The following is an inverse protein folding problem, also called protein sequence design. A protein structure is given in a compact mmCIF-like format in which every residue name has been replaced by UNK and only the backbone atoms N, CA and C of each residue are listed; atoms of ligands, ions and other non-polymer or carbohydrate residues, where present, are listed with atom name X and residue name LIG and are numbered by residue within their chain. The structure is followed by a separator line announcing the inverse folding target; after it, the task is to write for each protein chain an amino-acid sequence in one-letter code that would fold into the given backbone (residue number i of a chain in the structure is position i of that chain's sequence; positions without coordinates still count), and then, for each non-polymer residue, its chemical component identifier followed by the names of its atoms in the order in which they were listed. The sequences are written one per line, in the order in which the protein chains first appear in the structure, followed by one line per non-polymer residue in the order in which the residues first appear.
data_IF_595078265665
#
_entry.id   IF_595078265665
#
_cell.length_a   1.000
_cell.length_b   1.000
_cell.length_c   1.000
_cell.angle_alpha   90.00
_cell.angle_beta   90.00
_cell.angle_gamma   90.00
#
_symmetry.space_group_name_H-M   'P 1'
#
loop_
_entity.id
_entity.type
_entity.pdbx_description
1 polymer ?
#
# COMPACT_ATOMS: atom_id res chain seq x y z
N UNK A 1 -48.48 8.06 61.32
CA UNK A 1 -47.48 8.03 61.65
C UNK A 1 -46.87 7.53 60.41
N UNK A 2 -46.17 8.76 59.84
CA UNK A 2 -45.91 9.07 58.39
C UNK A 2 -44.69 8.04 58.08
N UNK A 3 -44.41 6.95 56.84
CA UNK A 3 -43.47 6.34 55.96
C UNK A 3 -42.66 7.24 55.32
N UNK A 4 -42.70 8.40 55.65
CA UNK A 4 -42.21 9.41 54.24
C UNK A 4 -40.34 9.33 55.02
N UNK A 5 -39.81 9.45 56.20
CA UNK A 5 -38.94 9.68 56.33
C UNK A 5 -37.72 8.14 55.51
N UNK A 6 -38.67 7.32 55.47
CA UNK A 6 -37.74 6.27 54.86
C UNK A 6 -37.07 6.42 53.69
N UNK A 7 -37.83 6.74 52.40
CA UNK A 7 -37.35 7.09 51.35
C UNK A 7 -36.40 8.10 51.03
N UNK A 8 -36.48 9.25 51.73
CA UNK A 8 -35.35 9.99 51.98
C UNK A 8 -34.10 9.72 51.47
N UNK A 9 -33.62 8.77 52.84
CA UNK A 9 -32.36 8.30 53.27
C UNK A 9 -31.70 7.38 52.39
N UNK A 10 -33.00 6.56 51.42
CA UNK A 10 -32.62 6.18 50.21
C UNK A 10 -31.77 6.29 49.15
N UNK A 11 -32.63 7.48 48.71
CA UNK A 11 -32.21 8.23 48.02
C UNK A 11 -31.37 9.32 47.75
N UNK A 12 -30.84 9.68 48.84
CA UNK A 12 -29.61 10.07 49.34
C UNK A 12 -27.96 9.22 49.12
N UNK A 13 -28.60 8.22 49.75
CA UNK A 13 -27.86 7.19 48.83
C UNK A 13 -27.19 6.78 47.79
N UNK A 14 -28.14 6.64 47.26
CA UNK A 14 -28.21 6.34 45.96
C UNK A 14 -27.33 7.41 45.25
N UNK A 15 -27.65 8.64 45.67
CA UNK A 15 -26.98 10.06 44.77
C UNK A 15 -25.89 10.04 45.11
N UNK A 16 -25.53 9.59 46.52
CA UNK A 16 -23.75 9.44 46.65
C UNK A 16 -22.87 8.43 45.95
N UNK A 17 -24.13 7.46 45.91
CA UNK A 17 -23.31 6.52 45.39
C UNK A 17 -22.83 6.70 43.64
N UNK A 18 -23.67 7.71 42.69
CA UNK A 18 -23.71 8.10 41.70
C UNK A 18 -22.31 8.98 41.45
N UNK A 19 -22.39 10.11 42.26
CA UNK A 19 -21.03 11.10 42.37
C UNK A 19 -19.55 10.01 42.63
N UNK A 20 -19.68 9.03 43.42
CA UNK A 20 -18.50 8.20 43.49
C UNK A 20 -17.77 8.06 42.13
N UNK A 21 -18.42 7.55 41.05
CA UNK A 21 -17.88 7.33 39.66
C UNK A 21 -17.85 8.09 38.92
N UNK A 22 -17.44 9.53 39.07
CA UNK A 22 -17.37 10.52 37.98
C UNK A 22 -15.82 11.46 38.61
N UNK A 23 -15.09 10.47 38.98
CA UNK A 23 -13.76 10.97 39.10
C UNK A 23 -13.65 9.75 37.93
N UNK A 24 -13.38 10.75 36.80
CA UNK A 24 -12.67 10.77 35.49
C UNK A 24 -11.27 10.38 35.89
N UNK A 25 -10.41 9.40 36.13
CA UNK A 25 -8.76 9.26 36.44
C UNK A 25 -8.51 9.85 35.22
N UNK A 26 -7.86 11.06 35.74
CA UNK A 26 -7.57 11.55 34.62
C UNK A 26 -5.87 10.50 34.48
N UNK A 27 -6.10 10.00 33.49
CA UNK A 27 -4.60 8.83 33.38
C UNK A 27 -3.74 9.75 32.70
N UNK A 28 -2.80 9.89 33.17
CA UNK A 28 -1.65 10.30 32.70
C UNK A 28 -1.87 10.08 31.42
N UNK A 29 -1.84 10.70 29.99
CA UNK A 29 -1.52 10.22 28.91
C UNK A 29 -0.48 10.76 28.54
N UNK A 30 0.90 9.58 28.73
CA UNK A 30 2.02 9.84 27.88
C UNK A 30 1.78 10.20 26.71
N UNK A 31 2.52 11.03 26.11
CA UNK A 31 2.39 11.19 24.61
C UNK A 31 2.95 9.79 23.95
N UNK A 32 1.69 9.48 23.42
CA UNK A 32 2.06 8.01 22.76
C UNK A 32 3.00 8.71 21.29
N UNK A 33 4.56 8.53 21.42
CA UNK A 33 5.22 8.43 20.61
C UNK A 33 4.61 7.99 19.52
N UNK A 34 4.52 8.18 18.39
CA UNK A 34 4.25 8.04 17.17
C UNK A 34 5.71 7.45 16.60
N UNK A 35 6.05 6.18 15.80
CA UNK A 35 7.16 6.09 15.54
C UNK A 35 7.37 7.14 14.09
N UNK A 36 8.69 7.28 14.34
CA UNK A 36 9.26 8.28 13.16
C UNK A 36 9.16 7.46 11.71
N UNK A 37 8.19 8.34 11.24
CA UNK A 37 8.26 7.63 9.77
C UNK A 37 9.52 7.90 8.64
N UNK A 38 10.27 6.97 8.55
CA UNK A 38 11.22 7.50 7.29
C UNK A 38 10.82 7.72 5.97
N UNK A 39 11.57 8.13 5.19
CA UNK A 39 11.31 8.35 3.92
C UNK A 39 12.35 7.79 2.98
N UNK A 40 11.95 6.83 1.94
CA UNK A 40 13.33 6.07 1.69
C UNK A 40 13.49 6.88 -0.01
N UNK A 41 12.52 7.48 -0.47
CA UNK A 41 12.37 8.26 -1.90
C UNK A 41 13.57 9.11 -1.89
N UNK A 42 14.21 9.82 -0.90
CA UNK A 42 15.39 10.99 -0.65
C UNK A 42 16.52 10.27 -0.93
N UNK A 43 16.69 9.00 -0.59
CA UNK A 43 17.63 7.93 -1.04
C UNK A 43 18.92 8.93 0.22
N UNK A 44 18.22 9.28 1.59
CA UNK A 44 18.76 9.97 2.43
C UNK A 44 18.23 9.48 3.55
N UNK A 45 16.84 8.54 3.47
CA UNK A 45 16.70 7.62 4.75
C UNK A 45 16.20 9.03 6.26
N UNK A 46 15.54 10.37 5.45
CA UNK A 46 15.17 11.41 6.48
C UNK A 46 13.94 11.59 6.60
N UNK A 47 13.48 11.53 7.88
CA UNK A 47 12.08 11.82 8.76
C UNK A 47 11.50 12.41 7.63
N UNK A 48 10.08 12.19 7.70
CA UNK A 48 9.27 12.57 6.97
C UNK A 48 9.20 14.10 6.82
N UNK A 49 8.69 14.87 8.61
CA UNK A 49 8.58 15.92 7.95
C UNK A 49 9.66 16.68 7.98
N UNK A 50 10.80 16.38 8.41
CA UNK A 50 12.59 16.97 7.98
C UNK A 50 12.49 17.31 6.40
N UNK A 51 11.69 16.51 5.27
CA UNK A 51 12.10 15.89 4.14
C UNK A 51 11.89 17.69 3.36
N UNK A 52 12.10 18.13 2.74
CA UNK A 52 12.27 19.70 1.84
C UNK A 52 11.40 18.55 0.68
N UNK A 53 10.20 18.64 0.74
CA UNK A 53 9.67 17.55 -0.69
C UNK A 53 8.26 17.33 -0.41
N UNK A 54 7.55 17.53 -1.19
CA UNK A 54 6.25 16.47 -1.41
C UNK A 54 6.06 15.60 -1.37
N UNK A 55 6.55 14.34 -0.34
CA UNK A 55 6.43 12.93 -0.07
C UNK A 55 5.27 12.58 0.34
N UNK A 56 4.22 11.28 -0.16
CA UNK A 56 3.59 10.82 0.80
C UNK A 56 3.92 9.68 0.36
N UNK A 57 3.99 8.92 1.55
CA UNK A 57 3.82 7.37 1.92
C UNK A 57 2.44 6.62 2.53
N UNK A 58 2.05 5.44 1.97
CA UNK A 58 1.11 4.86 2.23
C UNK A 58 1.66 3.27 2.24
N UNK A 59 0.90 3.17 3.44
CA UNK A 59 1.07 1.67 3.93
C UNK A 59 0.13 0.26 3.37
N UNK A 60 0.40 -0.50 2.73
CA UNK A 60 -0.52 -1.23 2.25
C UNK A 60 -1.87 -1.77 3.51
N UNK A 61 -1.02 -2.02 4.49
CA UNK A 61 -1.95 -2.48 5.47
C UNK A 61 -3.63 -1.67 5.73
N UNK A 62 -2.98 -0.39 5.47
CA UNK A 62 -4.36 0.56 5.36
C UNK A 62 -5.32 0.52 4.20
N UNK A 63 -5.77 -0.48 3.53
CA UNK A 63 -5.86 -0.80 2.21
C UNK A 63 -6.58 -1.61 2.05
N UNK A 64 -6.65 -2.99 3.20
CA UNK A 64 -7.07 -4.37 3.29
C UNK A 64 -8.66 -4.50 2.72
N UNK A 65 -9.30 -3.57 2.45
CA UNK A 65 -10.11 -3.11 2.65
C UNK A 65 -10.61 -3.44 0.59
N UNK A 66 -9.56 -2.97 -0.42
CA UNK A 66 -9.09 -2.63 -1.47
C UNK A 66 -9.77 -4.25 -2.19
N UNK A 67 -9.64 -4.47 -3.53
CA UNK A 67 -9.86 -5.50 -4.29
C UNK A 67 -8.25 -5.99 -4.36
N UNK A 68 -7.01 -4.88 -4.33
CA UNK A 68 -6.36 -5.22 -4.82
C UNK A 68 -5.74 -5.34 -6.44
N UNK A 69 -6.28 -5.22 -7.45
CA UNK A 69 -6.49 -5.23 -8.23
C UNK A 69 -5.39 -4.54 -9.39
N UNK A 70 -5.47 -2.89 -8.99
CA UNK A 70 -4.64 -2.26 -9.18
C UNK A 70 -4.28 -1.13 -8.47
N UNK A 71 -2.80 -0.15 -9.01
CA UNK A 71 -2.55 0.80 -7.91
C UNK A 71 -3.78 2.10 -7.33
N UNK A 72 -4.66 2.00 -8.80
CA UNK A 72 -5.77 2.81 -8.49
C UNK A 72 -6.29 2.75 -6.91
N UNK A 73 -6.42 2.05 -6.84
CA UNK A 73 -7.21 1.67 -5.30
C UNK A 73 -6.39 1.90 -3.74
N UNK A 74 -4.66 1.69 -4.20
CA UNK A 74 -3.92 2.23 -3.28
C UNK A 74 -3.90 3.70 -3.43
N UNK A 75 -3.40 4.51 -4.37
CA UNK A 75 -3.04 5.67 -4.32
C UNK A 75 -4.14 6.82 -4.33
N UNK A 76 -5.27 6.46 -4.13
CA UNK A 76 -6.53 7.13 -4.37
C UNK A 76 -6.53 8.22 -3.13
N UNK A 77 -6.28 9.04 -3.70
CA UNK A 77 -5.96 10.59 -2.43
C UNK A 77 -5.22 11.01 -2.47
N UNK A 78 -3.79 10.98 -2.87
CA UNK A 78 -2.53 11.19 -3.08
C UNK A 78 -2.94 12.49 -3.47
N UNK A 79 -2.30 13.63 -3.24
CA UNK A 79 -2.57 15.23 -3.40
C UNK A 79 -1.59 15.42 -5.33
N UNK A 80 -2.56 16.06 -6.52
CA UNK A 80 -1.61 16.05 -7.32
C UNK A 80 -1.65 15.28 -8.11
N UNK A 81 -1.95 13.57 -7.48
CA UNK A 81 -1.74 12.43 -7.98
C UNK A 81 -2.90 12.05 -9.15
N UNK A 82 -3.51 11.94 -10.42
CA UNK A 82 -4.51 11.48 -11.06
C UNK A 82 -4.27 10.37 -11.35
N UNK A 83 -5.20 9.22 -10.95
CA UNK A 83 -5.36 7.82 -11.73
C UNK A 83 -6.59 7.98 -12.58
N UNK A 84 -6.01 7.85 -14.06
CA UNK A 84 -7.56 6.77 -14.52
C UNK A 84 -7.92 5.66 -14.94
N UNK A 85 -8.45 5.12 -14.03
CA UNK A 85 -8.92 3.84 -14.31
C UNK A 85 -10.04 3.85 -14.76
N UNK A 86 -9.88 3.13 -15.78
CA UNK A 86 -11.34 2.95 -16.79
C UNK A 86 -11.42 1.77 -17.14
N UNK A 87 -11.34 0.86 -16.38
CA UNK A 87 -11.76 -0.77 -15.88
C UNK A 87 -11.64 -1.52 -17.42
N UNK A 88 -10.29 -1.07 -18.01
CA UNK A 88 -10.00 -1.52 -19.70
C UNK A 88 -8.85 -1.83 -19.04
N UNK A 89 -9.06 -3.36 -19.16
CA UNK A 89 -7.57 -4.13 -18.81
C UNK A 89 -6.90 -4.46 -19.33
N UNK A 90 -6.99 -4.45 -20.58
CA UNK A 90 -6.02 -4.52 -21.96
C UNK A 90 -5.38 -2.83 -22.18
N UNK A 91 -5.68 -2.07 -21.51
CA UNK A 91 -4.73 -0.57 -21.60
C UNK A 91 -4.60 -0.85 -19.91
N UNK A 92 -3.09 -0.14 -19.84
CA UNK A 92 -2.48 -0.15 -18.24
C UNK A 92 -2.95 1.20 -17.95
N UNK A 93 -3.40 1.27 -16.63
CA UNK A 93 -3.82 2.66 -15.61
C UNK A 93 -2.95 3.89 -16.13
N UNK A 94 -3.55 4.87 -16.57
CA UNK A 94 -3.08 5.97 -16.51
C UNK A 94 -2.81 6.84 -15.55
N UNK A 95 -1.47 6.82 -15.13
CA UNK A 95 -1.11 8.26 -14.04
C UNK A 95 -0.48 9.77 -14.62
N UNK A 96 -1.48 10.64 -13.83
CA UNK A 96 -0.79 11.84 -14.52
C UNK A 96 -0.57 12.89 -12.78
N UNK A 97 0.42 13.12 -13.07
CA UNK A 97 0.99 13.84 -11.72
C UNK A 97 1.09 15.37 -12.08
N UNK A 98 0.35 16.60 -11.58
CA UNK A 98 0.54 17.91 -11.49
C UNK A 98 0.51 18.31 -12.99
N UNK A 99 0.01 17.44 -13.76
CA UNK A 99 -0.90 17.87 -15.34
C UNK A 99 0.66 17.02 -15.93
N UNK A 100 1.95 16.06 -15.64
CA UNK A 100 2.49 15.56 -16.36
C UNK A 100 2.19 14.39 -16.62
N UNK A 101 2.23 13.46 -17.53
CA UNK A 101 1.31 12.01 -17.94
C UNK A 101 0.24 12.48 -18.41
N UNK A 102 -0.66 13.61 -18.57
CA UNK A 102 -2.10 13.67 -18.84
C UNK A 102 -2.78 13.44 -20.50
N UNK A 103 -1.33 13.44 -21.10
CA UNK A 103 -1.22 13.46 -22.75
C UNK A 103 -1.25 11.89 -23.07
N UNK A 104 -0.73 11.06 -22.04
CA UNK A 104 -0.43 9.60 -22.61
C UNK A 104 -1.59 9.13 -22.59
N UNK A 105 -2.11 8.43 -23.53
CA UNK A 105 -3.37 7.55 -23.91
C UNK A 105 -3.98 6.63 -22.60
N UNK A 106 -2.65 5.91 -22.11
CA UNK A 106 -1.95 5.13 -21.46
C UNK A 106 -1.38 4.86 -20.46
N UNK A 107 -0.89 3.99 -20.15
CA UNK A 107 0.02 3.89 -19.33
C UNK A 107 0.73 4.78 -18.81
N UNK A 108 2.13 5.15 -17.99
CA UNK A 108 2.81 5.76 -17.50
C UNK A 108 3.77 6.54 -18.01
N UNK A 109 3.89 7.99 -18.59
CA UNK A 109 4.75 9.30 -18.88
C UNK A 109 5.08 10.54 -18.08
N UNK A 110 6.15 10.45 -18.48
CA UNK A 110 6.95 11.73 -17.42
C UNK A 110 6.34 11.68 -15.51
N UNK A 111 6.41 10.21 -15.32
CA UNK A 111 6.71 9.19 -14.23
C UNK A 111 7.60 8.54 -13.82
N UNK A 112 8.57 8.76 -13.20
CA UNK A 112 8.79 7.30 -12.52
C UNK A 112 8.79 6.53 -12.10
N UNK A 113 8.58 5.35 -12.20
CA UNK A 113 8.17 3.75 -11.19
C UNK A 113 9.56 3.41 -11.14
N UNK A 114 9.48 3.10 -9.76
CA UNK A 114 10.32 1.73 -9.29
C UNK A 114 9.78 0.88 -8.32
N UNK A 115 9.80 -0.18 -8.46
CA UNK A 115 9.46 -1.55 -7.67
C UNK A 115 10.91 -1.74 -6.95
N UNK A 116 10.80 -1.95 -5.69
CA UNK A 116 11.90 -2.44 -5.03
C UNK A 116 13.41 -1.35 -5.25
N UNK A 117 13.57 -0.34 -5.57
CA UNK A 117 14.79 0.11 -6.07
C UNK A 117 15.11 0.12 -7.47
N UNK A 118 14.42 -0.91 -8.33
CA UNK A 118 14.71 -1.37 -9.89
C UNK A 118 13.46 -0.50 -10.40
N UNK A 119 14.44 0.48 -11.35
CA UNK A 119 13.19 0.82 -12.88
C UNK A 119 12.55 0.49 -13.43
N UNK A 120 11.48 0.66 -13.30
CA UNK A 120 9.86 -0.16 -13.37
C UNK A 120 9.14 0.53 -14.96
N UNK A 121 10.11 1.93 -15.23
CA UNK A 121 9.80 2.47 -16.42
C UNK A 121 11.17 2.08 -17.98
N UNK A 122 10.78 2.08 -18.87
CA UNK A 122 11.65 1.99 -20.30
C UNK A 122 12.16 3.04 -20.43
N UNK A 123 13.50 3.21 -20.73
CA UNK A 123 14.45 4.15 -20.93
C UNK A 123 13.70 5.12 -22.05
N UNK A 124 12.50 4.74 -22.85
CA UNK A 124 11.58 6.40 -23.41
C UNK A 124 11.00 6.57 -22.56
N UNK A 125 10.86 6.47 -21.17
CA UNK A 125 9.92 6.77 -20.09
C UNK A 125 8.87 6.41 -20.10
N UNK A 126 8.48 5.62 -20.82
CA UNK A 126 7.37 5.04 -20.69
C UNK A 126 7.30 4.12 -19.11
N UNK A 127 5.81 3.66 -19.11
CA UNK A 127 5.97 2.65 -17.30
C UNK A 127 4.92 1.97 -18.06
N UNK A 128 4.24 0.61 -17.16
CA UNK A 128 3.42 -0.10 -16.65
C UNK A 128 3.07 -0.08 -15.20
N UNK A 129 2.16 -0.53 -15.04
CA UNK A 129 1.71 -0.66 -13.58
C UNK A 129 1.20 -2.55 -13.67
N UNK A 130 0.58 -2.76 -14.11
CA UNK A 130 0.02 -4.10 -14.21
C UNK A 130 0.83 -5.02 -13.98
N UNK A 131 1.90 -4.92 -13.81
CA UNK A 131 3.23 -5.99 -13.21
C UNK A 131 3.34 -5.64 -11.47
N UNK A 132 3.02 -4.78 -11.18
CA UNK A 132 3.04 -4.56 -9.45
C UNK A 132 1.99 -5.48 -8.73
N UNK A 133 2.46 -5.90 -8.08
CA UNK A 133 1.97 -6.93 -7.23
C UNK A 133 1.75 -6.43 -5.69
N UNK A 134 0.65 -6.14 -5.73
CA UNK A 134 -0.47 -5.34 -4.19
C UNK A 134 -0.68 -6.56 -3.18
N UNK A 135 -0.60 -7.82 -2.93
CA UNK A 135 -0.48 -8.74 -2.25
C UNK A 135 0.70 -8.86 -1.17
N UNK A 136 1.60 -8.71 -2.17
CA UNK A 136 2.57 -8.64 -1.43
C UNK A 136 3.55 -7.32 -1.06
N UNK A 137 2.97 -6.37 -1.38
CA UNK A 137 3.06 -4.49 -1.08
C UNK A 137 3.33 -4.30 -0.09
N UNK A 138 4.36 -3.86 0.76
CA UNK A 138 4.31 -3.09 1.93
C UNK A 138 4.10 -1.44 1.90
N UNK A 139 4.79 -0.99 1.39
CA UNK A 139 4.43 0.60 1.43
C UNK A 139 4.73 0.93 -0.08
N UNK A 140 4.06 2.33 -0.47
CA UNK A 140 4.13 3.07 -2.06
C UNK A 140 4.87 4.63 -1.35
N UNK A 141 5.70 4.97 -1.94
CA UNK A 141 6.23 6.23 -1.52
C UNK A 141 5.95 7.11 -2.91
N UNK A 142 5.10 8.38 -3.03
CA UNK A 142 4.97 9.13 -4.18
C UNK A 142 5.58 10.29 -3.89
N UNK A 143 6.47 10.86 -4.71
CA UNK A 143 7.67 11.86 -4.57
C UNK A 143 6.98 12.89 -5.87
N UNK A 144 6.25 14.09 -5.84
CA UNK A 144 5.59 14.83 -6.15
C UNK A 144 6.95 16.22 -6.64
N UNK A 145 7.05 16.36 -8.35
CA UNK A 145 8.00 17.14 -8.17
C UNK A 145 9.29 16.86 -9.08
N UNK A 146 9.95 17.79 -9.35
CA UNK A 146 11.38 17.51 -10.86
C UNK A 146 12.21 16.96 -9.77
N UNK A 147 12.60 15.30 -9.44
CA UNK A 147 13.37 15.07 -8.94
C UNK A 147 14.71 14.28 -10.12
N UNK A 148 14.49 14.57 -10.94
CA UNK A 148 15.48 14.47 -12.43
C UNK A 148 16.83 13.96 -11.63
N UNK A 149 17.47 14.75 -10.74
CA UNK A 149 18.57 14.64 -10.29
C UNK A 149 18.86 13.42 -8.93
N UNK A 150 17.83 12.57 -8.96
CA UNK A 150 17.82 11.45 -8.09
C UNK A 150 17.33 10.70 -9.02
N UNK A 151 16.77 10.31 -9.89
CA UNK A 151 15.84 9.42 -10.38
C UNK A 151 15.37 9.86 -12.02
N UNK A 152 16.35 10.40 -12.21
CA UNK A 152 16.64 10.97 -14.01
C UNK A 152 15.16 11.86 -14.86
N UNK A 153 14.59 10.73 -15.72
CA UNK A 153 13.53 11.83 -16.67
C UNK A 153 12.29 11.35 -15.65
N UNK A 154 12.10 12.07 -14.74
CA UNK A 154 10.90 12.50 -13.87
C UNK A 154 10.34 13.92 -13.71
N UNK A 155 9.80 14.67 -14.52
CA UNK A 155 9.35 15.69 -14.65
C UNK A 155 7.97 15.83 -13.47
N UNK A 156 7.56 15.00 -13.91
CA UNK A 156 6.50 14.61 -12.85
C UNK A 156 6.41 14.65 -11.55
N UNK A 157 7.05 13.79 -11.18
CA UNK A 157 7.50 12.90 -10.06
C UNK A 157 7.90 11.37 -10.35
N UNK A 158 7.86 10.75 -8.84
CA UNK A 158 8.12 9.39 -8.57
C UNK A 158 7.84 8.69 -8.07
N UNK A 159 6.94 7.05 -8.16
CA UNK A 159 6.69 6.26 -7.55
C UNK A 159 7.21 5.39 -7.19
N UNK A 160 7.64 4.96 -5.77
CA UNK A 160 8.50 3.94 -5.53
C UNK A 160 7.10 3.15 -4.49
N UNK A 161 7.43 1.82 -5.33
CA UNK A 161 7.08 0.60 -4.33
C UNK A 161 7.72 -0.43 -4.00
N UNK A 162 7.47 -0.75 -2.61
CA UNK A 162 7.83 -1.94 -1.82
C UNK A 162 7.60 -2.74 -1.64
N UNK A 163 8.07 -4.00 -1.49
CA UNK A 163 7.57 -5.30 -1.19
C UNK A 163 7.83 -5.47 0.05
N UNK A 164 6.93 -6.10 1.14
CA UNK A 164 7.24 -6.64 2.10
C UNK A 164 8.56 -7.77 2.32
N UNK A 165 9.54 -7.35 3.47
CA UNK A 165 10.23 -8.52 3.54
C UNK A 165 9.70 -9.08 4.11
N UNK A 166 10.26 -10.39 4.36
CA UNK A 166 10.05 -11.78 5.04
C UNK A 166 10.54 -11.07 6.68
N UNK A 167 9.47 -11.22 7.56
CA UNK A 167 9.87 -11.19 8.85
C UNK A 167 9.31 -12.47 10.09
N UNK A 168 10.45 -12.98 10.82
CA UNK A 168 9.62 -13.70 11.57
C UNK A 168 9.47 -15.54 11.55
N UNK A 169 8.50 -15.70 11.76
CA UNK A 169 7.88 -16.84 11.64
C UNK A 169 7.56 -17.33 10.35
N UNK A 170 7.60 -18.40 10.11
CA UNK A 170 6.71 -18.56 8.55
C UNK A 170 5.14 -18.33 8.60
N UNK A 171 4.78 -17.46 7.42
CA UNK A 171 3.52 -17.42 7.59
C UNK A 171 2.76 -17.53 6.14
N UNK A 172 1.67 -17.78 6.05
CA UNK A 172 0.75 -17.90 5.01
C UNK A 172 -0.29 -17.43 4.89
N UNK A 173 -0.86 -16.15 4.16
CA UNK A 173 -2.18 -15.43 4.36
C UNK A 173 -2.61 -16.21 2.84
N UNK A 174 -4.27 -15.81 2.90
CA UNK A 174 -4.99 -16.39 1.72
C UNK A 174 -6.01 -14.81 1.75
N UNK A 175 -5.94 -14.29 0.41
CA UNK A 175 -6.61 -13.21 0.16
C UNK A 175 -7.90 -14.02 -0.67
N UNK A 176 -9.19 -13.70 -0.61
CA UNK A 176 -10.21 -13.67 -1.35
C UNK A 176 -11.00 -12.40 -1.24
N UNK A 177 -11.58 -12.23 -2.49
CA UNK A 177 -12.45 -10.68 -3.17
C UNK A 177 -13.48 -11.19 -4.34
N UNK A 178 -14.32 -10.67 -4.15
CA UNK A 178 -15.46 -10.60 -4.81
C UNK A 178 -16.90 -9.45 -5.52
N UNK A 179 -16.91 -9.00 -6.32
CA UNK A 179 -17.96 -8.42 -6.95
C UNK A 179 -18.74 -8.50 -8.22
N UNK A 180 -19.47 -7.50 -8.33
CA UNK A 180 -20.15 -7.54 -9.80
C UNK A 180 -19.29 -7.79 -10.66
N UNK A 181 -20.03 -7.99 -12.05
CA UNK A 181 -19.70 -8.63 -13.22
C UNK A 181 -19.04 -9.83 -13.17
N UNK A 182 -19.07 -11.11 -12.02
CA UNK A 182 -18.72 -12.14 -12.28
C UNK A 182 -16.62 -11.59 -11.66
N UNK A 183 -16.85 -10.50 -11.08
CA UNK A 183 -15.29 -9.93 -10.58
C UNK A 183 -14.97 -10.50 -9.33
N UNK A 184 -14.04 -11.36 -9.48
CA UNK A 184 -13.05 -12.33 -8.36
C UNK A 184 -11.39 -12.04 -8.10
N UNK A 185 -10.88 -11.76 -7.23
CA UNK A 185 -9.64 -12.46 -6.99
C UNK A 185 -9.24 -13.32 -5.93
N UNK A 186 -8.35 -13.87 -6.09
CA UNK A 186 -7.83 -14.89 -4.85
C UNK A 186 -6.38 -14.91 -4.78
N UNK A 187 -5.85 -14.47 -3.74
CA UNK A 187 -4.35 -14.67 -3.74
C UNK A 187 -3.49 -15.61 -2.57
N UNK A 188 -2.61 -15.63 -2.16
CA UNK A 188 -1.88 -16.00 -1.33
C UNK A 188 -0.37 -15.35 -1.20
N UNK A 189 -0.01 -15.44 -0.22
CA UNK A 189 1.23 -14.61 0.15
C UNK A 189 2.11 -15.88 1.35
N UNK A 190 3.31 -16.11 1.23
CA UNK A 190 4.02 -17.12 1.93
C UNK A 190 5.29 -15.91 1.96
N UNK A 191 5.44 -15.89 3.84
CA UNK A 191 6.72 -15.00 4.03
C UNK A 191 7.32 -15.79 5.39
N UNK A 192 8.74 -15.91 5.17
CA UNK A 192 9.88 -15.68 6.41
C UNK A 192 10.91 -15.13 6.63
N UNK A 193 11.11 -14.97 7.84
CA UNK A 193 12.10 -14.38 8.21
C UNK A 193 13.36 -15.06 8.08
N UNK A 194 15.01 -14.71 8.23
CA UNK A 194 15.75 -15.52 8.50
C UNK A 194 16.34 -15.75 9.62
N UNK A 195 16.21 -16.82 9.96
CA UNK A 195 16.86 -17.53 11.90
C UNK A 195 18.41 -17.30 11.97
N UNK A 196 19.18 -17.28 10.99
CA UNK A 196 20.35 -17.66 10.78
C UNK A 196 21.47 -16.22 10.26
N UNK A 197 22.34 -15.82 10.37
CA UNK A 197 23.10 -14.52 9.62
C UNK A 197 23.51 -15.65 8.55
N UNK A 198 23.64 -14.89 6.87
CA UNK A 198 23.37 -15.43 5.86
C UNK A 198 22.49 -16.41 5.14
N UNK A 199 21.09 -16.88 6.14
CA UNK A 199 20.18 -17.31 5.72
C UNK A 199 19.08 -15.93 4.90
N UNK A 200 18.27 -16.15 3.61
CA UNK A 200 17.66 -15.32 3.16
C UNK A 200 15.99 -15.15 3.95
N UNK A 201 15.44 -14.50 3.85
CA UNK A 201 14.22 -14.30 4.11
C UNK A 201 13.33 -13.94 2.84
N UNK A 202 12.24 -14.72 2.90
CA UNK A 202 11.59 -14.45 2.02
C UNK A 202 9.96 -13.88 1.80
N UNK A 203 9.53 -13.48 0.48
CA UNK A 203 7.88 -13.08 0.55
C UNK A 203 8.16 -13.89 -0.74
N UNK A 204 7.12 -14.79 -1.17
CA UNK A 204 6.32 -15.51 -2.51
C UNK A 204 4.44 -15.16 -2.31
N UNK A 205 4.77 -14.39 -3.85
CA UNK A 205 3.20 -14.14 -3.74
C UNK A 205 2.56 -14.77 -4.96
N UNK A 206 1.34 -14.76 -4.95
CA UNK A 206 0.87 -15.42 -6.35
C UNK A 206 -1.29 -14.87 -6.66
N UNK A 207 -1.07 -14.09 -7.18
CA UNK A 207 -2.83 -13.55 -7.36
C UNK A 207 -3.43 -13.85 -8.83
N UNK A 208 -4.47 -14.50 -8.59
CA UNK A 208 -5.50 -14.16 -10.04
C UNK A 208 -6.74 -13.78 -9.90
N UNK A 209 -6.55 -12.71 -10.96
CA UNK A 209 -8.04 -12.53 -11.07
C UNK A 209 -8.95 -12.19 -12.33
N UNK A 210 -10.00 -12.31 -12.30
CA UNK A 210 -10.82 -12.79 -13.36
C UNK A 210 -12.11 -11.62 -13.20
N UNK A 211 -12.67 -10.95 -14.75
CA UNK A 211 -14.05 -10.90 -14.67
C UNK A 211 -14.76 -10.90 -16.02
N UNK A 212 -16.05 -10.54 -15.79
CA UNK A 212 -16.63 -10.57 -17.45
C UNK A 212 -16.82 -9.22 -17.66
N UNK A 213 -16.28 -8.12 -17.16
CA UNK A 213 -16.30 -6.59 -17.49
C UNK A 213 -17.86 -6.15 -17.42
N UNK A 214 -17.57 -4.70 -17.34
CA UNK A 214 -18.85 -4.18 -17.09
C UNK A 214 -19.86 -3.62 -18.78
N UNK A 215 -18.41 -3.68 -19.41
CA UNK A 215 -19.12 -3.47 -20.49
C UNK A 215 -19.04 -4.64 -21.89
N UNK A 216 -19.39 -4.79 -22.95
CA UNK A 216 -19.39 -5.47 -23.78
C UNK A 216 -17.87 -5.68 -24.79
N UNK A 217 -17.03 -6.81 -24.62
CA UNK A 217 -15.48 -7.03 -24.86
C UNK A 217 -14.81 -6.18 -23.75
N UNK A 218 -15.09 -6.38 -22.18
CA UNK A 218 -13.86 -6.18 -21.03
C UNK A 218 -13.82 -7.78 -19.90
N UNK A 219 -13.71 -8.71 -20.65
CA UNK A 219 -13.08 -9.41 -19.84
C UNK A 219 -11.76 -9.50 -19.77
N UNK A 220 -11.43 -10.02 -18.81
CA UNK A 220 -10.36 -10.10 -17.82
C UNK A 220 -10.30 -11.33 -17.43
N UNK A 221 -8.61 -11.87 -17.44
CA UNK A 221 -7.91 -12.58 -16.77
C UNK A 221 -6.24 -12.35 -16.84
N UNK A 222 -6.00 -12.32 -15.23
CA UNK A 222 -5.01 -12.12 -14.56
C UNK A 222 -4.24 -13.06 -14.00
N UNK A 223 -2.86 -13.96 -14.05
CA UNK A 223 -2.08 -14.04 -13.26
C UNK A 223 -0.22 -13.40 -13.00
N UNK A 224 -0.96 -13.29 -11.32
CA UNK A 224 0.34 -12.06 -10.89
C UNK A 224 1.40 -12.93 -10.39
N UNK A 225 2.37 -13.32 -9.99
CA UNK A 225 3.18 -14.30 -9.05
C UNK A 225 4.68 -13.07 -9.02
N UNK A 226 5.14 -13.16 -7.84
CA UNK A 226 6.04 -12.38 -7.30
C UNK A 226 6.92 -12.92 -6.24
N UNK A 227 8.29 -12.97 -6.77
CA UNK A 227 9.38 -13.63 -5.47
C UNK A 227 10.31 -12.67 -4.91
N UNK A 228 10.54 -12.64 -3.49
CA UNK A 228 11.97 -12.01 -3.24
C UNK A 228 12.50 -12.79 -2.24
N UNK A 229 13.97 -12.88 -2.64
CA UNK A 229 14.67 -13.04 -1.54
C UNK A 229 15.45 -12.20 -1.36
N UNK A 230 15.75 -12.31 0.18
CA UNK A 230 16.90 -10.87 0.88
C UNK A 230 18.01 -11.44 1.44
N UNK A 231 19.00 -11.33 1.49
CA UNK A 231 19.94 -11.65 2.15
C UNK A 231 20.73 -10.29 2.67
N UNK A 232 20.78 -10.80 3.98
CA UNK A 232 21.44 -9.19 4.86
C UNK A 232 22.90 -9.71 5.07
N UNK A 233 23.40 -9.45 4.52
CA UNK A 233 25.17 -9.82 4.69
C UNK A 233 25.82 -9.34 6.17
N UNK A 234 27.06 -9.66 6.52
CA UNK A 234 27.70 -9.50 7.61
C UNK A 234 28.40 -7.71 7.40
N UNK A 235 28.55 -7.28 6.20
CA UNK A 235 29.06 -6.20 6.11
C UNK A 235 28.21 -4.82 6.07
N UNK A 236 26.93 -5.17 6.60
CA UNK A 236 25.27 -4.40 6.02
C UNK A 236 25.20 -4.21 4.59
N UNK A 237 25.32 -4.97 4.03
CA UNK A 237 25.20 -5.01 2.36
C UNK A 237 23.94 -6.32 2.03
N UNK A 238 22.94 -5.51 0.97
CA UNK A 238 22.04 -6.65 0.94
C UNK A 238 21.55 -6.79 -0.17
N UNK A 239 21.55 -8.33 -0.27
CA UNK A 239 21.13 -8.59 -1.82
C UNK A 239 19.68 -8.64 -1.45
N UNK A 240 18.89 -8.75 -3.13
CA UNK A 240 17.66 -8.72 -3.17
C UNK A 240 17.74 -9.73 -4.80
N UNK A 241 17.51 -10.98 -4.77
CA UNK A 241 16.86 -11.67 -5.56
C UNK A 241 15.12 -11.35 -5.85
N UNK A 242 15.08 -11.11 -6.75
CA UNK A 242 13.45 -10.70 -7.17
C UNK A 242 12.91 -11.56 -8.54
N UNK A 243 11.71 -12.05 -8.52
CA UNK A 243 11.19 -12.21 -9.88
C UNK A 243 9.87 -12.09 -10.23
N UNK A 244 9.31 -11.56 -11.00
CA UNK A 244 8.03 -10.91 -11.47
C UNK A 244 7.95 -11.53 -12.39
N UNK A 245 6.68 -12.46 -12.78
CA UNK A 245 5.59 -13.11 -13.47
C UNK A 245 4.36 -12.68 -13.50
N UNK A 246 3.95 -11.79 -15.32
CA UNK A 246 3.02 -11.68 -14.97
C UNK A 246 2.00 -12.45 -16.27
N UNK A 247 1.14 -12.91 -16.60
CA UNK A 247 -0.09 -13.64 -17.39
C UNK A 247 -1.03 -12.49 -17.75
N UNK A 248 -1.54 -12.39 -18.68
CA UNK A 248 -2.89 -11.39 -18.73
C UNK A 248 -3.11 -11.40 -20.11
N UNK A 249 -4.88 -11.90 -19.97
CA UNK A 249 -5.49 -11.85 -21.34
C UNK A 249 -6.52 -10.96 -20.65
N UNK A 250 -6.79 -9.67 -21.65
CA UNK A 250 -7.77 -8.64 -21.47
C UNK A 250 -8.61 -8.15 -23.04
N UNK A 251 -10.01 -8.57 -22.97
CA UNK A 251 -11.07 -7.82 -24.24
C UNK A 251 -10.25 -6.20 -24.18
N UNK A 252 -10.08 -5.88 -25.14
CA UNK A 252 -10.00 -4.21 -25.27
C UNK A 252 -11.75 -3.79 -26.34
N UNK A 253 -12.02 -2.90 -24.90
CA UNK A 253 -13.55 -2.76 -25.20
C UNK A 253 -13.77 -1.44 -26.67
#
# INVERSE_FOLDING_TARGET
KSPIKSINMTLLCLTACICQNLYAEAGSTEPVLLPTLKIEATRTNTDWLATPASVYRIEQKNNENNLGINLSETLKGVPGLQLNNRENYAQDLQLSMRGFGARSTFGVRGIRLYVDGIPATMPDGQGQTSNIDLSSLDHIEVLGGPFSSLYGNSSGGTVLTSTKQGEGRDSIEFGYAGGSHNKGRADIVLQGGADKAGEPSYVVSSSYFDTDGYRDHSAARKVLSNAKLTWDLDDGSKVNWIVNHVDMNADDP
#
